data_IF_839936328970
#
_entry.id   IF_839936328970
#
_cell.length_a   1.000
_cell.length_b   1.000
_cell.length_c   1.000
_cell.angle_alpha   90.00
_cell.angle_beta   90.00
_cell.angle_gamma   90.00
#
_symmetry.space_group_name_H-M   'P 1'
#
loop_
_entity.id
_entity.type
_entity.pdbx_description
1 polymer ?
#
# COMPACT_ATOMS: atom_id res chain seq x y z
N UNK A 1 3.39 2.91 -24.43
CA UNK A 1 2.43 3.65 -23.43
C UNK A 1 3.50 4.07 -22.16
N UNK A 2 2.89 4.28 -20.90
CA UNK A 2 3.87 4.43 -19.72
C UNK A 2 3.43 3.04 -18.69
N UNK A 3 4.19 2.65 -18.20
CA UNK A 3 3.59 1.82 -17.33
C UNK A 3 2.69 2.23 -16.16
N UNK A 4 1.71 1.59 -15.88
CA UNK A 4 0.57 1.27 -14.66
C UNK A 4 1.11 1.49 -13.41
N UNK A 5 0.68 2.73 -12.44
CA UNK A 5 0.74 2.64 -10.96
C UNK A 5 -0.21 2.60 -10.22
N UNK A 6 -0.95 1.30 -9.44
CA UNK A 6 -1.97 1.45 -8.49
C UNK A 6 -1.12 1.83 -7.12
N UNK A 7 -1.39 2.73 -6.42
CA UNK A 7 -1.42 2.87 -4.89
C UNK A 7 -3.03 3.08 -4.58
N UNK A 8 -3.62 1.69 -3.38
CA UNK A 8 -4.96 1.66 -2.83
C UNK A 8 -5.07 2.42 -1.74
N UNK A 9 -4.17 2.83 -0.95
CA UNK A 9 -4.21 3.51 0.14
C UNK A 9 -3.63 4.75 0.17
N UNK A 10 -3.62 5.49 -0.96
CA UNK A 10 -3.08 6.60 -1.43
C UNK A 10 -2.99 7.54 -0.79
N UNK A 11 -3.68 7.44 0.53
CA UNK A 11 -3.78 8.97 1.38
C UNK A 11 -3.62 10.85 1.12
N UNK A 12 -2.52 11.18 1.20
CA UNK A 12 -2.35 12.10 0.34
C UNK A 12 -0.93 12.59 -0.58
N UNK A 13 -1.38 11.13 -0.96
CA UNK A 13 -1.11 10.88 -3.08
C UNK A 13 1.02 11.07 -3.13
N UNK A 14 1.38 10.78 -1.82
CA UNK A 14 3.14 10.85 -1.84
C UNK A 14 3.55 9.79 -2.75
N UNK A 15 3.18 8.63 -3.25
CA UNK A 15 3.29 7.71 -4.04
C UNK A 15 3.34 7.89 -5.55
N UNK A 16 2.03 8.42 -5.70
CA UNK A 16 1.29 9.08 -7.00
C UNK A 16 2.34 9.98 -7.92
N UNK A 17 3.00 10.99 -6.82
CA UNK A 17 3.20 12.32 -7.00
C UNK A 17 4.86 11.76 -7.56
N UNK A 18 5.73 11.08 -6.76
CA UNK A 18 6.99 10.27 -6.97
C UNK A 18 6.76 9.57 -8.22
N UNK A 19 5.84 8.50 -8.20
CA UNK A 19 5.39 7.67 -9.49
C UNK A 19 5.46 8.62 -10.88
N UNK A 20 4.15 9.57 -10.92
CA UNK A 20 4.27 10.45 -12.19
C UNK A 20 5.66 11.19 -12.32
N UNK A 21 6.20 11.92 -11.53
CA UNK A 21 7.51 12.12 -11.49
C UNK A 21 8.80 11.27 -12.67
N UNK A 22 8.42 10.16 -12.07
CA UNK A 22 9.58 9.03 -12.54
C UNK A 22 8.68 8.50 -13.97
N UNK A 23 7.43 9.45 -14.55
CA UNK A 23 6.44 8.80 -16.05
C UNK A 23 6.29 7.65 -15.57
N UNK A 24 5.70 7.37 -14.51
CA UNK A 24 4.11 6.61 -14.79
C UNK A 24 3.05 6.87 -14.96
N UNK A 25 1.85 6.26 -15.60
CA UNK A 25 0.72 6.92 -15.32
C UNK A 25 0.01 6.31 -13.97
N UNK A 26 -0.31 7.14 -13.08
CA UNK A 26 -0.63 6.97 -11.98
C UNK A 26 -2.39 6.93 -11.29
N UNK A 27 -2.79 6.09 -10.88
CA UNK A 27 -3.94 5.26 -10.20
C UNK A 27 -3.86 5.54 -8.34
N UNK A 28 -4.77 5.92 -8.21
CA UNK A 28 -4.94 6.31 -6.56
C UNK A 28 -6.11 5.59 -5.74
N UNK A 29 -6.47 5.08 -5.06
CA UNK A 29 -7.86 5.21 -4.13
C UNK A 29 -7.70 5.34 -2.17
N UNK A 30 -8.46 5.77 -2.26
CA UNK A 30 -8.49 5.62 -0.37
C UNK A 30 -10.08 5.40 -0.56
N UNK A 31 -10.33 5.24 0.99
CA UNK A 31 -11.54 4.86 1.35
C UNK A 31 -12.06 6.08 2.45
N UNK A 32 -11.23 6.87 3.06
CA UNK A 32 -11.82 8.70 2.79
C UNK A 32 -11.50 9.81 1.86
N UNK A 33 -13.08 10.15 1.89
CA UNK A 33 -12.99 11.24 0.43
C UNK A 33 -11.99 12.34 0.31
N UNK A 34 -11.79 12.49 1.99
CA UNK A 34 -10.81 13.90 1.58
C UNK A 34 -9.02 13.50 1.38
N UNK A 35 -9.18 12.15 1.88
CA UNK A 35 -7.60 12.01 1.17
C UNK A 35 -7.74 12.01 -0.09
N UNK A 36 -8.64 11.91 -0.91
CA UNK A 36 -8.53 12.11 -2.20
C UNK A 36 -8.62 13.74 -2.75
N UNK A 37 -9.25 14.31 -2.34
CA UNK A 37 -9.35 15.54 -2.21
C UNK A 37 -7.96 16.20 -1.94
N UNK A 38 -7.22 16.13 -0.91
CA UNK A 38 -5.74 16.39 -1.16
C UNK A 38 -5.04 15.57 -1.87
N UNK A 39 -5.05 14.68 -2.25
CA UNK A 39 -4.35 13.81 -3.35
C UNK A 39 -4.52 14.70 -4.36
N UNK A 40 -5.85 14.91 -4.66
CA UNK A 40 -5.91 15.62 -6.14
C UNK A 40 -5.15 17.00 -6.04
N UNK A 41 -5.88 17.66 -4.60
CA UNK A 41 -4.65 19.48 -4.73
C UNK A 41 -3.25 19.02 -5.05
N UNK A 42 -2.83 17.98 -4.44
CA UNK A 42 -1.02 17.92 -4.36
C UNK A 42 -1.05 17.49 -5.76
N UNK A 43 -1.51 16.71 -6.53
CA UNK A 43 -1.05 16.47 -7.96
C UNK A 43 -1.59 17.40 -9.13
N UNK A 44 -2.56 18.21 -8.73
CA UNK A 44 -2.47 19.16 -9.46
C UNK A 44 -1.68 20.57 -9.38
N UNK A 45 -1.06 20.63 -8.37
CA UNK A 45 -0.15 21.67 -7.95
C UNK A 45 1.04 21.09 -8.63
N UNK A 46 1.55 19.31 -8.39
CA UNK A 46 2.72 19.26 -9.52
C UNK A 46 2.47 19.62 -10.81
N UNK A 47 1.51 18.82 -11.57
CA UNK A 47 1.08 18.69 -12.70
C UNK A 47 1.53 20.11 -13.24
N UNK A 48 0.88 21.43 -12.77
CA UNK A 48 1.31 22.89 -12.77
C UNK A 48 3.12 23.37 -13.09
N UNK A 49 3.65 22.43 -12.60
CA UNK A 49 5.45 22.49 -12.18
C UNK A 49 5.84 21.60 -13.30
N UNK A 50 5.40 20.76 -13.21
CA UNK A 50 6.24 19.29 -14.05
C UNK A 50 5.53 18.64 -15.31
N UNK A 51 6.07 18.19 -16.42
CA UNK A 51 5.42 17.13 -17.35
C UNK A 51 5.32 16.13 -16.84
N UNK A 52 4.00 15.44 -16.31
CA UNK A 52 3.44 14.49 -15.85
C UNK A 52 2.92 13.70 -17.47
N UNK A 53 3.85 12.41 -17.15
CA UNK A 53 3.52 11.22 -18.47
C UNK A 53 1.72 11.28 -18.88
N UNK A 54 0.94 11.20 -17.98
CA UNK A 54 -0.68 10.92 -17.79
C UNK A 54 -1.40 11.94 -16.61
N UNK A 55 -2.70 12.26 -16.87
CA UNK A 55 -3.82 13.12 -15.51
C UNK A 55 -3.66 11.59 -14.82
N UNK A 56 -2.86 11.74 -13.67
CA UNK A 56 -3.51 10.87 -12.48
C UNK A 56 -4.99 10.51 -12.64
N UNK A 57 -5.41 9.63 -12.07
CA UNK A 57 -7.00 8.96 -11.58
C UNK A 57 -7.04 8.80 -10.13
N UNK A 58 -8.00 9.45 -9.65
CA UNK A 58 -8.28 9.11 -8.25
C UNK A 58 -9.51 8.49 -8.47
N UNK A 59 -10.05 8.02 -7.05
CA UNK A 59 -11.55 7.23 -6.82
C UNK A 59 -11.45 6.99 -5.11
N UNK A 60 -12.44 7.61 -4.84
CA UNK A 60 -13.21 6.79 -3.63
C UNK A 60 -13.35 5.55 -3.45
N UNK A 61 -12.51 4.21 -2.94
CA UNK A 61 -12.78 3.00 -2.93
C UNK A 61 -12.26 2.46 -1.72
N UNK A 62 -12.80 1.36 -1.19
CA UNK A 62 -12.34 0.90 -0.08
C UNK A 62 -11.34 -0.60 -0.61
N UNK A 63 -10.03 -0.65 -0.33
CA UNK A 63 -9.19 -1.41 -1.02
C UNK A 63 -9.50 -2.98 -0.51
N UNK A 64 -10.58 -3.60 0.44
CA UNK A 64 -10.79 -4.49 1.14
C UNK A 64 -11.37 -5.22 -0.27
N UNK A 65 -12.37 -4.69 -0.57
CA UNK A 65 -13.92 -5.07 -1.93
C UNK A 65 -13.58 -4.12 -3.50
N UNK A 66 -12.93 -3.46 -3.54
CA UNK A 66 -12.86 -2.71 -4.74
C UNK A 66 -12.71 -3.63 -6.29
N UNK A 67 -13.02 -3.43 -6.93
CA UNK A 67 -12.43 -3.95 -8.36
C UNK A 67 -11.83 -2.68 -9.08
N UNK A 68 -10.29 -3.26 -9.04
CA UNK A 68 -9.62 -2.16 -9.30
C UNK A 68 -9.57 -2.66 -11.31
N UNK A 69 -10.01 -3.84 -11.66
CA UNK A 69 -9.59 -4.42 -12.84
C UNK A 69 -10.73 -3.78 -13.84
N UNK A 70 -12.11 -3.59 -13.43
CA UNK A 70 -13.25 -2.92 -13.74
C UNK A 70 -13.09 -1.26 -14.02
N UNK A 71 -12.32 -0.74 -12.97
CA UNK A 71 -11.69 0.66 -13.07
C UNK A 71 -10.71 1.06 -13.82
N UNK A 72 -9.96 0.40 -13.99
CA UNK A 72 -8.65 0.42 -14.85
C UNK A 72 -8.49 -0.21 -16.28
N UNK A 73 -9.57 -1.14 -16.60
CA UNK A 73 -9.56 -2.12 -17.99
C UNK A 73 -8.79 -3.22 -17.32
N UNK A 74 -8.99 -4.39 -18.12
CA UNK A 74 -8.21 -5.87 -17.82
C UNK A 74 -6.35 -5.11 -18.59
N UNK A 75 -5.92 -6.34 -17.90
CA UNK A 75 -4.32 -6.47 -17.67
C UNK A 75 -3.26 -5.02 -17.57
N UNK A 76 -4.26 -4.17 -16.80
CA UNK A 76 -3.63 -2.77 -16.44
C UNK A 76 -2.84 -2.39 -14.78
N UNK A 77 -2.82 -3.43 -14.10
CA UNK A 77 -2.50 -3.52 -13.24
C UNK A 77 -1.05 -4.05 -12.85
N UNK A 78 -0.19 -3.07 -13.17
CA UNK A 78 0.87 -3.66 -13.80
C UNK A 78 2.14 -3.54 -12.60
N UNK A 79 2.15 -2.28 -11.56
CA UNK A 79 2.74 -2.20 -10.63
C UNK A 79 1.71 -1.60 -9.55
N UNK A 80 2.35 -2.26 -8.41
CA UNK A 80 1.22 -1.86 -6.92
C UNK A 80 2.60 -1.52 -6.27
N UNK A 81 2.30 -0.17 -5.93
CA UNK A 81 3.10 0.54 -4.19
C UNK A 81 1.95 1.59 -3.21
N UNK A 82 2.51 0.73 -2.80
CA UNK A 82 1.64 1.59 -1.36
C UNK A 82 2.21 1.67 0.22
N UNK A 83 2.13 2.54 1.17
CA UNK A 83 1.59 2.15 2.47
C UNK A 83 0.83 1.73 3.06
N UNK A 84 0.58 0.75 3.42
CA UNK A 84 -0.81 0.21 3.54
C UNK A 84 -1.70 0.67 5.02
N UNK A 85 -2.31 0.66 5.54
CA UNK A 85 -2.83 1.14 6.73
C UNK A 85 -2.41 0.37 8.16
N UNK A 86 -1.27 1.38 8.93
CA UNK A 86 -0.41 1.17 9.50
C UNK A 86 -1.39 1.08 11.21
N UNK A 87 -2.47 1.03 11.38
CA UNK A 87 -2.98 0.96 12.58
C UNK A 87 -3.52 2.64 13.36
N UNK A 88 -4.06 2.81 14.50
CA UNK A 88 -4.22 3.75 14.93
C UNK A 88 -2.77 4.32 15.56
N UNK A 89 -2.73 5.55 15.05
CA UNK A 89 -1.07 6.50 15.82
C UNK A 89 -1.61 6.40 17.10
N UNK A 90 -0.28 6.62 18.21
CA UNK A 90 -0.12 6.36 19.49
C UNK A 90 0.48 7.71 19.36
N UNK A 91 0.12 8.17 20.12
CA UNK A 91 1.38 9.58 20.95
C UNK A 91 2.16 9.50 22.04
N UNK A 92 1.69 7.67 22.90
CA UNK A 92 2.42 7.37 23.94
C UNK A 92 2.87 5.88 23.70
N UNK A 93 3.42 5.29 24.38
CA UNK A 93 3.38 3.26 24.28
C UNK A 93 2.23 3.10 24.87
N UNK A 94 1.26 2.63 24.19
CA UNK A 94 0.06 1.66 24.26
C UNK A 94 0.16 0.67 25.38
N UNK A 95 -1.33 0.53 25.63
CA UNK A 95 -1.48 -1.21 26.73
C UNK A 95 -0.85 -2.24 26.07
N UNK A 96 -0.94 -3.33 26.34
CA UNK A 96 -0.59 -4.55 25.65
C UNK A 96 -1.92 -5.02 24.88
N UNK A 97 -3.14 -5.03 25.42
CA UNK A 97 -4.33 -5.48 25.35
C UNK A 97 -4.42 -4.31 23.82
N UNK A 98 -4.45 -2.66 24.07
CA UNK A 98 -4.29 -1.88 22.81
C UNK A 98 -3.73 -2.25 21.44
N UNK A 99 -2.28 -3.03 21.97
CA UNK A 99 -1.31 -2.91 20.63
C UNK A 99 -1.80 -4.29 19.82
N UNK A 100 -2.58 -5.27 20.91
CA UNK A 100 -3.40 -6.50 20.15
C UNK A 100 -4.39 -6.38 19.41
N UNK A 101 -4.79 -5.47 19.67
CA UNK A 101 -6.50 -5.34 19.19
C UNK A 101 -6.09 -4.48 17.64
N UNK A 102 -5.05 -3.81 18.09
CA UNK A 102 -4.19 -2.44 16.73
C UNK A 102 -4.15 -3.52 15.50
N UNK A 103 -2.97 -4.70 15.98
CA UNK A 103 -2.33 -5.43 15.07
C UNK A 103 -3.28 -6.83 14.68
N UNK A 104 -4.75 -6.57 15.28
CA UNK A 104 -5.45 -7.71 14.86
C UNK A 104 -6.22 -6.99 13.64
N UNK A 105 -6.59 -5.92 14.11
CA UNK A 105 -7.63 -4.96 13.30
C UNK A 105 -6.71 -4.53 11.85
N UNK A 106 -5.46 -4.53 11.61
CA UNK A 106 -4.44 -3.96 10.64
C UNK A 106 -4.31 -5.46 9.60
N UNK A 107 -4.31 -6.70 10.86
CA UNK A 107 -4.33 -8.03 10.02
C UNK A 107 -5.30 -8.69 9.00
N UNK A 108 -7.02 -8.28 10.02
CA UNK A 108 -7.94 -8.45 9.06
C UNK A 108 -7.93 -7.76 7.93
N UNK A 109 -7.35 -6.21 7.50
CA UNK A 109 -8.10 -5.16 6.53
C UNK A 109 -6.90 -5.90 5.73
N UNK A 110 -5.22 -5.90 6.09
CA UNK A 110 -4.08 -6.46 5.39
C UNK A 110 -4.66 -7.32 4.23
N UNK A 111 -4.83 -8.53 5.15
CA UNK A 111 -5.61 -9.43 4.37
C UNK A 111 -6.13 -10.17 3.44
N UNK A 112 -7.51 -9.05 3.75
CA UNK A 112 -8.77 -8.76 2.87
C UNK A 112 -8.08 -8.27 1.27
N UNK A 113 -7.56 -7.49 1.96
CA UNK A 113 -6.61 -6.26 0.70
C UNK A 113 -6.18 -6.98 -0.09
N UNK A 114 -5.37 -8.10 0.39
CA UNK A 114 -4.07 -9.19 -0.46
C UNK A 114 -5.45 -9.99 -1.14
N UNK A 115 -6.32 -10.45 -0.32
CA UNK A 115 -7.10 -11.58 -0.88
C UNK A 115 -7.97 -10.96 -2.21
N UNK A 116 -8.05 -9.47 -2.02
CA UNK A 116 -8.99 -9.00 -2.97
C UNK A 116 -8.11 -8.50 -4.17
N UNK A 117 -6.97 -8.00 -3.90
CA UNK A 117 -6.31 -7.58 -4.95
C UNK A 117 -5.55 -8.83 -5.70
N UNK A 118 -5.13 -9.98 -5.10
CA UNK A 118 -4.53 -10.98 -5.72
C UNK A 118 -4.97 -11.16 -7.19
N UNK A 119 -6.64 -11.87 -7.42
CA UNK A 119 -7.07 -12.16 -8.18
C UNK A 119 -7.24 -11.33 -9.42
N UNK A 120 -6.93 -10.01 -8.90
CA UNK A 120 -7.06 -9.11 -10.06
C UNK A 120 -5.71 -8.57 -10.70
N UNK A 121 -4.70 -8.90 -10.10
CA UNK A 121 -2.96 -9.11 -10.67
C UNK A 121 -3.07 -9.85 -11.62
N UNK A 122 -2.60 -9.27 -12.79
CA UNK A 122 -2.04 -10.38 -14.09
C UNK A 122 -0.88 -11.22 -13.46
N UNK A 123 -0.24 -11.62 -14.23
CA UNK A 123 0.94 -12.89 -13.38
C UNK A 123 1.89 -11.55 -14.54
N UNK A 124 3.13 -11.83 -13.44
CA UNK A 124 4.41 -10.91 -13.18
C UNK A 124 4.25 -9.75 -12.97
N UNK A 125 3.16 -9.34 -12.20
CA UNK A 125 2.61 -7.58 -11.55
C UNK A 125 3.53 -7.90 -10.68
N UNK A 126 4.34 -6.70 -10.47
CA UNK A 126 4.99 -5.94 -9.71
C UNK A 126 4.19 -5.19 -8.50
N UNK A 127 4.96 -5.63 -7.03
CA UNK A 127 3.95 -5.30 -5.87
C UNK A 127 5.18 -4.45 -4.99
N UNK A 128 5.06 -3.53 -4.20
CA UNK A 128 5.79 -2.98 -3.13
C UNK A 128 4.76 -2.51 -1.72
N UNK A 129 4.67 -3.09 -0.90
CA UNK A 129 4.19 -2.48 0.25
C UNK A 129 4.55 -2.35 1.20
N UNK A 130 4.42 -1.40 1.85
CA UNK A 130 5.20 -0.75 3.03
C UNK A 130 3.66 -0.88 4.55
N UNK A 131 4.26 -2.39 4.89
CA UNK A 131 2.92 -2.82 5.96
C UNK A 131 3.58 -2.82 7.70
N UNK A 132 2.67 -2.91 8.45
CA UNK A 132 3.08 -2.42 9.83
C UNK A 132 3.68 -3.73 10.34
N UNK A 133 4.94 -3.46 11.03
CA UNK A 133 5.84 -4.63 12.35
C UNK A 133 5.46 -3.67 13.65
N UNK A 134 5.41 -4.31 14.47
CA UNK A 134 5.20 -3.76 15.87
C UNK A 134 6.37 -4.37 16.48
N UNK A 135 7.21 -3.10 17.33
CA UNK A 135 8.52 -3.59 18.06
C UNK A 135 7.72 -3.74 19.48
N UNK A 136 7.45 -4.87 20.25
CA UNK A 136 7.84 -5.24 21.47
C UNK A 136 8.75 -5.90 22.22
N UNK A 137 8.93 -5.00 23.46
CA UNK A 137 9.77 -5.81 24.11
C UNK A 137 11.12 -6.50 23.21
N UNK A 138 11.82 -5.86 22.17
CA UNK A 138 12.99 -6.10 21.44
C UNK A 138 12.53 -7.56 20.51
N UNK A 139 11.21 -7.30 20.47
CA UNK A 139 10.55 -8.52 19.33
C UNK A 139 9.72 -7.58 18.40
N UNK A 140 10.13 -8.24 17.29
CA UNK A 140 9.22 -7.82 16.40
C UNK A 140 8.29 -8.87 15.95
N UNK A 141 6.89 -7.95 15.89
CA UNK A 141 5.78 -8.71 15.52
C UNK A 141 5.52 -8.48 14.21
N UNK A 142 5.39 -9.59 13.25
CA UNK A 142 4.79 -8.89 12.02
C UNK A 142 3.31 -9.25 11.56
N UNK A 143 2.59 -9.27 10.74
CA UNK A 143 0.69 -9.72 10.43
C UNK A 143 1.37 -11.29 10.37
N UNK A 144 0.11 -11.58 10.68
CA UNK A 144 0.22 -13.37 10.68
C UNK A 144 -0.39 -13.81 9.19
N UNK A 145 -1.09 -12.76 8.38
CA UNK A 145 -1.77 -12.87 7.07
C UNK A 145 -0.36 -13.00 5.80
N UNK A 146 0.52 -12.47 6.46
CA UNK A 146 1.49 -12.38 5.58
C UNK A 146 2.01 -13.65 5.53
N UNK A 147 2.10 -14.74 6.36
CA UNK A 147 2.20 -15.90 5.69
C UNK A 147 1.41 -16.87 4.72
N UNK A 148 0.30 -16.38 4.30
CA UNK A 148 -0.83 -16.83 3.33
C UNK A 148 -0.21 -15.81 1.94
N UNK A 149 0.70 -15.56 1.79
CA UNK A 149 0.88 -14.68 0.24
C UNK A 149 0.88 -15.94 -0.71
N UNK A 150 1.59 -17.23 0.04
CA UNK A 150 1.97 -17.90 -1.50
C UNK A 150 0.70 -18.63 -1.71
N UNK A 151 -0.71 -18.98 -0.98
CA UNK A 151 -1.78 -19.16 -1.43
C UNK A 151 -2.63 -17.92 -2.24
N UNK A 152 -2.02 -17.03 -2.29
CA UNK A 152 -2.21 -15.51 -3.23
C UNK A 152 -1.61 -15.65 -4.26
N UNK A 153 -0.77 -16.48 -4.63
CA UNK A 153 0.35 -16.68 -5.54
C UNK A 153 1.38 -15.39 -5.87
N UNK A 154 1.35 -15.00 -4.60
CA UNK A 154 2.50 -13.97 -4.07
C UNK A 154 3.77 -14.67 -3.71
N UNK A 155 4.46 -14.13 -4.46
CA UNK A 155 6.13 -14.53 -3.87
C UNK A 155 6.88 -13.65 -3.76
N UNK A 156 7.75 -13.20 -2.68
CA UNK A 156 8.63 -12.18 -2.21
C UNK A 156 9.89 -12.61 -3.59
N UNK A 157 10.29 -11.58 -3.63
CA UNK A 157 11.56 -11.34 -4.71
C UNK A 157 12.76 -10.85 -3.71
N UNK A 158 13.01 -10.34 -3.02
CA UNK A 158 13.62 -10.28 -1.73
C UNK A 158 14.55 -11.81 -1.43
N UNK A 159 15.82 -10.92 -1.84
CA UNK A 159 16.78 -12.25 -1.29
C UNK A 159 17.36 -11.81 0.25
N UNK A 160 16.96 -12.07 1.15
CA UNK A 160 17.67 -11.38 2.64
C UNK A 160 16.90 -11.03 3.65
N UNK A 161 17.34 -10.53 4.99
CA UNK A 161 16.47 -10.25 5.91
C UNK A 161 15.40 -9.19 5.47
N UNK A 162 14.69 -9.26 6.22
CA UNK A 162 13.03 -8.52 6.25
C UNK A 162 13.47 -6.59 6.40
N UNK A 163 13.14 -6.36 4.91
CA UNK A 163 13.36 -4.52 5.30
C UNK A 163 12.40 -3.73 5.89
N UNK A 164 13.02 -3.64 7.40
CA UNK A 164 12.52 -3.16 8.16
C UNK A 164 13.03 -1.61 8.11
N UNK A 165 11.85 -0.64 8.00
CA UNK A 165 11.98 1.23 8.35
C UNK A 165 11.73 0.98 10.00
N UNK A 166 11.90 1.35 10.66
CA UNK A 166 11.80 1.69 12.28
C UNK A 166 12.46 3.17 12.32
N UNK A 167 11.57 3.92 13.47
CA UNK A 167 12.30 5.20 14.00
C UNK A 167 12.16 4.85 15.64
N UNK A 168 13.46 5.09 16.26
CA UNK A 168 13.15 4.85 17.77
C UNK A 168 12.32 5.36 18.16
N UNK A 169 11.53 6.22 18.40
CA UNK A 169 10.87 6.78 18.96
C UNK A 169 9.61 6.32 18.18
N UNK A 170 8.90 5.58 17.45
CA UNK A 170 7.86 4.75 17.22
C UNK A 170 7.67 3.38 17.67
N UNK A 171 6.50 3.24 17.87
CA UNK A 171 5.85 1.72 18.26
C UNK A 171 5.65 0.85 17.15
N UNK A 172 5.17 1.50 15.78
CA UNK A 172 4.86 1.13 14.79
C UNK A 172 5.90 1.36 13.65
N UNK A 173 7.09 -0.20 12.99
CA UNK A 173 7.84 0.27 11.77
C UNK A 173 6.96 -0.28 10.30
N UNK A 174 7.75 0.19 9.55
CA UNK A 174 7.27 -0.28 8.20
C UNK A 174 8.26 -1.59 7.69
N UNK A 175 7.60 -2.74 7.49
CA UNK A 175 7.96 -3.47 6.61
C UNK A 175 7.75 -3.94 5.52
N UNK A 176 9.26 -4.07 4.56
CA UNK A 176 8.61 -3.45 2.95
C UNK A 176 8.75 -4.64 2.37
N UNK A 177 7.48 -5.05 1.69
CA UNK A 177 7.32 -6.28 1.28
C UNK A 177 7.32 -6.03 -0.34
N UNK A 178 8.31 -6.86 -0.64
CA UNK A 178 8.87 -6.44 -2.24
C UNK A 178 8.28 -8.33 -2.72
N UNK A 179 7.02 -7.70 -3.73
CA UNK A 179 6.59 -9.53 -4.00
C UNK A 179 6.25 -9.20 -5.89
N UNK A 180 6.07 -10.11 -6.35
CA UNK A 180 5.36 -10.46 -7.73
C UNK A 180 4.29 -11.45 -7.98
N UNK A 181 3.63 -11.37 -8.35
CA UNK A 181 2.46 -12.47 -9.03
C UNK A 181 2.85 -13.55 -9.72
N UNK A 182 2.70 -14.39 -9.13
CA UNK A 182 3.21 -15.62 -10.24
C UNK A 182 2.38 -16.08 -11.34
#
# INVERSE_FOLDING_TARGET
RPTNLLDPFCGTGVILQEAGLMGLATYGSDNNPRMIEYTQTNLDWLARRYQLASRPRLTVADATDFSWQQWLAPNRLELIASETYLGRPYTSPPHLSELKSNLHDCNVIIGKFIANLSPQLPSGAGICLGVPAWYIRDHIHHLPCLAELPRHKLRSITTGANLIYHRPDQVVGRELLVLQKA
#
